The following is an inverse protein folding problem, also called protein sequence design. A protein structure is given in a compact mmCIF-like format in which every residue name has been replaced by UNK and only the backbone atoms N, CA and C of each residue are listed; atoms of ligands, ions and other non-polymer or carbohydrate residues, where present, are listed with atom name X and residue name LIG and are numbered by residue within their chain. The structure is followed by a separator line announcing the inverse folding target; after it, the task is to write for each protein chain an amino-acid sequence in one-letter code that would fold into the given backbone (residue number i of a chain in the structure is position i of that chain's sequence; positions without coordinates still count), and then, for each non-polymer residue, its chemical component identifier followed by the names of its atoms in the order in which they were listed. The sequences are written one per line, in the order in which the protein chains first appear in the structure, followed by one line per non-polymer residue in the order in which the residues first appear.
data_IF_105274770895
#
_entry.id   IF_105274770895
#
_cell.length_a   1.000
_cell.length_b   1.000
_cell.length_c   1.000
_cell.angle_alpha   90.00
_cell.angle_beta   90.00
_cell.angle_gamma   90.00
#
_symmetry.space_group_name_H-M   'P 1'
#
loop_
_entity.id
_entity.type
_entity.pdbx_description
1 polymer ?
#
# COMPACT_ATOMS: atom_id res chain seq x y z
N UNK A 1 -23.50 -20.71 -14.83
CA UNK A 1 -22.81 -20.71 -13.52
C UNK A 1 -21.28 -20.80 -14.73
N UNK A 2 -20.77 -19.91 -14.54
CA UNK A 2 -19.89 -19.35 -13.46
C UNK A 2 -17.96 -19.65 -14.52
N UNK A 3 -18.07 -20.44 -15.15
CA UNK A 3 -16.83 -21.40 -15.60
C UNK A 3 -15.56 -20.55 -15.71
N UNK A 4 -15.62 -19.23 -16.28
CA UNK A 4 -14.40 -18.53 -16.73
C UNK A 4 -14.58 -16.89 -16.06
N UNK A 5 -15.16 -16.49 -15.17
CA UNK A 5 -15.54 -15.53 -14.22
C UNK A 5 -14.20 -15.81 -13.06
N UNK A 6 -13.64 -16.66 -12.84
CA UNK A 6 -12.73 -17.19 -11.31
C UNK A 6 -11.73 -17.65 -11.78
N UNK A 7 -10.99 -18.08 -13.38
CA UNK A 7 -9.88 -17.83 -13.66
C UNK A 7 -9.83 -16.33 -13.83
N UNK A 8 -10.81 -15.42 -14.80
CA UNK A 8 -10.39 -14.15 -15.09
C UNK A 8 -9.84 -13.73 -13.61
N UNK A 9 -10.46 -13.54 -12.30
CA UNK A 9 -10.60 -12.96 -11.30
C UNK A 9 -8.98 -13.70 -11.24
N UNK A 10 -8.81 -15.06 -10.87
CA UNK A 10 -7.73 -15.42 -10.30
C UNK A 10 -6.18 -14.57 -11.22
N UNK A 11 -6.47 -15.12 -12.40
CA UNK A 11 -5.32 -14.20 -13.60
C UNK A 11 -5.31 -12.86 -13.01
N UNK A 12 -6.54 -12.20 -13.08
CA UNK A 12 -5.57 -10.48 -12.61
C UNK A 12 -5.26 -10.52 -11.43
N UNK A 13 -5.80 -11.20 -10.33
CA UNK A 13 -5.29 -11.48 -8.90
C UNK A 13 -3.68 -11.32 -8.64
N UNK A 14 -3.58 -12.30 -9.63
CA UNK A 14 -2.13 -13.01 -9.81
C UNK A 14 -1.35 -11.55 -10.55
N UNK A 15 -1.84 -11.24 -11.26
CA UNK A 15 -1.34 -10.23 -12.20
C UNK A 15 -0.83 -8.68 -10.92
N UNK A 16 -2.01 -8.56 -10.46
CA UNK A 16 -1.96 -7.30 -9.74
C UNK A 16 -1.51 -7.84 -8.41
N UNK A 17 -0.69 -8.65 -7.97
CA UNK A 17 0.18 -9.28 -6.88
C UNK A 17 1.73 -9.01 -7.39
N UNK A 18 1.57 -9.52 -8.88
CA UNK A 18 3.12 -9.31 -9.07
C UNK A 18 3.19 -7.64 -9.57
N UNK A 19 2.68 -7.32 -9.50
CA UNK A 19 2.72 -5.39 -10.23
C UNK A 19 3.06 -4.79 -8.96
N UNK A 20 2.20 -5.13 -7.65
CA UNK A 20 2.54 -4.44 -6.57
C UNK A 20 4.02 -4.79 -5.73
N UNK A 21 4.64 -5.67 -6.20
CA UNK A 21 6.03 -5.98 -5.59
C UNK A 21 7.08 -5.07 -6.33
N UNK A 22 6.81 -4.11 -7.71
CA UNK A 22 7.82 -3.51 -8.40
C UNK A 22 7.30 -2.03 -8.40
N UNK A 23 5.87 -1.78 -8.46
CA UNK A 23 5.32 -0.36 -8.15
C UNK A 23 4.04 -0.20 -7.45
N UNK A 24 4.61 0.68 -6.41
CA UNK A 24 3.39 1.33 -5.19
C UNK A 24 1.88 1.50 -5.65
N UNK A 25 1.09 0.96 -6.52
CA UNK A 25 -0.05 0.50 -7.03
C UNK A 25 -0.99 1.20 -5.98
N UNK A 26 -1.07 0.45 -4.82
CA UNK A 26 -1.66 0.58 -3.65
C UNK A 26 -2.01 2.15 -3.34
N UNK A 27 -1.28 3.24 -3.47
CA UNK A 27 -1.35 4.13 -3.66
C UNK A 27 -2.45 5.12 -4.36
N UNK A 28 -2.49 4.50 -5.26
CA UNK A 28 -3.64 4.52 -6.28
C UNK A 28 -4.80 4.24 -6.29
N UNK A 29 -5.20 3.26 -5.38
CA UNK A 29 -6.03 2.95 -4.84
C UNK A 29 -6.69 2.89 -3.76
N UNK A 30 -6.20 4.23 -2.81
CA UNK A 30 -6.36 4.86 -2.13
C UNK A 30 -6.94 6.06 -2.05
N UNK A 31 -7.22 7.35 -1.15
CA UNK A 31 -7.81 8.70 -1.24
C UNK A 31 -6.45 9.28 -1.19
N UNK A 32 -6.56 10.70 -1.62
CA UNK A 32 -5.24 11.21 -1.76
C UNK A 32 -4.35 11.16 -0.21
N UNK A 33 -5.36 11.53 0.55
CA UNK A 33 -5.31 11.50 2.49
C UNK A 33 -5.62 10.50 2.77
N UNK A 34 -4.81 9.74 3.55
CA UNK A 34 -5.76 8.20 4.20
C UNK A 34 -5.12 7.95 5.58
N UNK A 35 -5.78 7.45 6.19
CA UNK A 35 -4.95 6.35 7.40
C UNK A 35 -3.88 5.32 7.01
N UNK A 36 -2.83 5.00 8.20
CA UNK A 36 -2.31 3.34 8.17
C UNK A 36 -3.10 2.58 8.23
N UNK A 37 -4.11 2.59 8.57
CA UNK A 37 -5.15 1.84 8.90
C UNK A 37 -5.96 1.40 7.52
N UNK A 38 -6.80 2.16 6.52
CA UNK A 38 -6.81 2.14 5.10
C UNK A 38 -5.46 1.59 4.86
N UNK A 39 -4.14 1.95 4.42
CA UNK A 39 -3.37 1.76 4.03
C UNK A 39 -3.53 0.12 4.19
N UNK A 40 -3.13 0.03 5.26
CA UNK A 40 -3.15 -1.83 5.88
C UNK A 40 -4.13 -2.67 5.43
N UNK A 41 -5.30 -1.64 5.50
CA UNK A 41 -6.70 -2.60 4.72
C UNK A 41 -6.41 -3.08 2.97
N UNK A 42 -5.92 -1.86 2.76
CA UNK A 42 -5.72 -2.44 1.70
C UNK A 42 -4.81 -3.24 1.04
N UNK A 43 -3.79 -3.00 1.54
CA UNK A 43 -2.34 -3.90 1.80
C UNK A 43 -3.04 -5.52 1.85
N UNK A 44 -3.63 -5.78 3.17
CA UNK A 44 -4.08 -7.36 3.07
C UNK A 44 -5.03 -7.55 2.40
N UNK A 45 -5.87 -6.96 1.71
CA UNK A 45 -7.05 -7.13 0.83
C UNK A 45 -6.21 -7.96 -0.36
N UNK A 46 -5.03 -6.97 -0.84
CA UNK A 46 -4.38 -7.54 -1.95
C UNK A 46 -3.05 -8.39 -1.63
N UNK A 47 -2.47 -8.57 -0.36
CA UNK A 47 -1.76 -9.78 -0.16
C UNK A 47 -2.75 -11.22 0.11
N UNK A 48 -3.81 -10.96 0.19
CA UNK A 48 -4.47 -11.89 1.13
C UNK A 48 -4.30 -12.37 2.00
N UNK A 49 -3.46 -11.81 2.95
CA UNK A 49 -3.21 -12.11 4.09
C UNK A 49 -3.00 -11.14 5.05
N UNK A 50 -3.13 -11.62 6.17
CA UNK A 50 -2.98 -10.45 7.61
C UNK A 50 -1.63 -10.28 7.76
N UNK A 51 -1.49 -8.78 8.20
CA UNK A 51 -0.41 -8.17 8.64
C UNK A 51 -0.37 -7.91 9.76
N UNK A 52 0.65 -7.76 10.88
CA UNK A 52 0.95 -7.52 11.94
C UNK A 52 1.10 -6.02 12.30
N UNK A 53 0.07 -5.38 12.54
CA UNK A 53 -0.37 -3.73 12.55
C UNK A 53 0.89 -2.98 13.04
N UNK A 54 1.84 -3.44 14.00
CA UNK A 54 2.74 -3.11 14.63
C UNK A 54 3.87 -2.96 13.62
N UNK A 55 4.01 -4.00 12.93
CA UNK A 55 4.95 -4.68 12.38
C UNK A 55 5.01 -3.48 10.83
N UNK A 56 3.95 -3.50 10.34
CA UNK A 56 3.42 -2.77 8.98
C UNK A 56 3.42 -1.10 9.42
N UNK A 57 3.49 -0.72 10.58
CA UNK A 57 3.71 0.65 11.41
C UNK A 57 5.25 1.11 10.90
N UNK A 58 5.85 -0.05 11.53
CA UNK A 58 7.27 0.66 11.80
C UNK A 58 7.80 0.25 10.28
N UNK A 59 7.46 -0.37 9.41
CA UNK A 59 8.11 -0.62 8.13
C UNK A 59 7.39 0.26 7.07
N UNK A 60 6.10 1.17 7.28
CA UNK A 60 5.48 2.39 6.66
C UNK A 60 6.71 3.64 7.24
N UNK A 61 6.37 3.78 8.56
CA UNK A 61 7.71 4.98 9.46
C UNK A 61 9.21 4.93 8.77
N UNK A 62 9.50 3.23 8.81
CA UNK A 62 10.95 3.39 8.21
C UNK A 62 10.78 3.59 6.42
N UNK A 63 9.90 3.66 6.02
CA UNK A 63 9.53 4.10 4.70
C UNK A 63 9.09 5.87 4.49
N UNK A 64 9.84 6.36 5.12
CA UNK A 64 9.22 8.39 5.46
C UNK A 64 9.80 8.76 4.30
N UNK A 65 10.77 8.48 3.49
CA UNK A 65 10.36 8.88 2.02
C UNK A 65 9.45 9.09 0.88
N UNK A 66 8.49 7.55 1.26
CA UNK A 66 6.97 6.99 0.37
C UNK A 66 5.79 8.02 1.13
N UNK A 67 5.54 8.02 2.17
CA UNK A 67 4.97 9.13 2.82
C UNK A 67 5.23 10.09 3.87
N UNK A 68 4.31 11.06 3.65
CA UNK A 68 4.22 12.20 4.36
C UNK A 68 3.18 12.07 5.57
N UNK A 69 3.56 12.14 6.82
CA UNK A 69 2.41 12.60 7.78
C UNK A 69 2.22 14.08 7.71
N UNK A 70 0.74 14.08 7.31
CA UNK A 70 -0.18 15.55 7.45
C UNK A 70 -0.59 15.86 9.12
N UNK A 71 -0.85 17.04 9.06
CA UNK A 71 -1.10 18.16 10.35
C UNK A 71 -2.46 18.03 10.66
N UNK A 72 -3.09 16.72 9.81
CA UNK A 72 -4.81 16.68 9.61
C UNK A 72 -5.04 15.04 10.10
N UNK A 73 -6.03 15.27 11.09
CA UNK A 73 -6.22 13.79 11.89
C UNK A 73 -7.98 13.30 11.65
N UNK A 74 -7.85 12.51 10.79
CA UNK A 74 -9.44 11.24 11.03
C UNK A 74 -10.27 11.31 11.69
N UNK A 75 -11.23 12.01 12.12
CA UNK A 75 -12.57 12.04 12.95
C UNK A 75 -13.15 10.85 12.70
N UNK A 76 -13.18 10.26 11.78
CA UNK A 76 -14.21 9.45 11.71
C UNK A 76 -13.70 8.14 11.42
N UNK A 77 -12.75 7.55 12.70
CA UNK A 77 -12.32 6.30 12.46
C UNK A 77 -13.20 5.43 13.69
N UNK A 78 -14.35 5.93 14.20
CA UNK A 78 -15.37 4.95 15.27
C UNK A 78 -14.46 5.18 16.57
N UNK A 79 -13.05 5.49 16.93
CA UNK A 79 -12.36 5.29 17.83
C UNK A 79 -11.39 6.86 18.05
N UNK A 80 -9.88 6.14 18.21
CA UNK A 80 -8.88 7.49 18.26
C UNK A 80 -8.98 8.26 17.37
N UNK A 81 -8.77 9.35 16.92
CA UNK A 81 -8.13 9.97 15.60
C UNK A 81 -6.75 9.89 15.01
N UNK A 82 -7.29 9.24 14.15
CA UNK A 82 -6.01 8.86 13.04
C UNK A 82 -5.46 9.54 12.51
N UNK A 83 -3.95 9.73 12.43
CA UNK A 83 -3.21 11.03 11.49
C UNK A 83 -3.66 10.26 10.10
N UNK A 84 -3.66 11.43 9.71
CA UNK A 84 -3.44 11.65 7.98
C UNK A 84 -2.20 11.30 7.34
N UNK A 85 -2.17 10.75 6.24
CA UNK A 85 -0.88 10.66 5.80
C UNK A 85 -1.21 10.88 4.16
N UNK A 86 -0.27 11.31 3.38
CA UNK A 86 -0.13 11.48 1.91
C UNK A 86 1.05 10.39 1.43
N UNK A 87 0.43 10.39 0.05
CA UNK A 87 1.77 9.79 -0.91
C UNK A 87 2.77 10.61 -1.64
N UNK A 88 3.86 10.69 -1.16
CA UNK A 88 4.83 11.52 -1.76
C UNK A 88 5.62 10.53 -3.29
N UNK A 89 4.41 10.96 -4.02
CA UNK A 89 5.10 10.69 -5.89
C UNK A 89 6.15 11.22 -5.80
N UNK A 90 7.07 12.06 -5.78
CA UNK A 90 8.12 12.29 -6.41
C UNK A 90 8.70 11.00 -5.95
N UNK A 91 8.86 10.39 -4.96
CA UNK A 91 9.80 9.06 -4.64
C UNK A 91 9.44 8.43 -5.48
N UNK A 92 8.44 8.02 -6.41
CA UNK A 92 8.34 7.08 -7.14
C UNK A 92 9.51 7.97 -8.46
N UNK A 93 9.54 9.12 -8.91
CA UNK A 93 10.46 9.74 -10.35
C UNK A 93 12.02 9.32 -9.47
N UNK A 94 12.15 9.80 -8.44
CA UNK A 94 13.45 9.66 -7.98
C UNK A 94 14.10 8.34 -7.56
N UNK A 95 12.88 7.12 -7.17
CA UNK A 95 13.85 5.66 -7.26
C UNK A 95 13.66 4.91 -8.88
N UNK A 96 12.96 5.63 -9.60
CA UNK A 96 13.15 5.40 -11.07
C UNK A 96 14.41 6.05 -11.76
N UNK A 97 14.84 6.91 -11.18
CA UNK A 97 16.10 7.25 -11.05
C UNK A 97 17.79 6.63 -10.69
N UNK A 98 17.47 6.22 -9.39
CA UNK A 98 18.39 5.76 -8.70
C UNK A 98 18.65 4.25 -9.18
N UNK A 99 18.03 3.90 -9.78
CA UNK A 99 17.79 2.20 -10.06
C UNK A 99 17.13 1.37 -8.82
N UNK A 100 16.14 0.55 -8.70
CA UNK A 100 15.73 -0.15 -7.84
C UNK A 100 16.26 -1.60 -7.42
N UNK A 101 17.69 -1.27 -5.97
CA UNK A 101 18.39 -2.00 -5.59
C UNK A 101 17.18 -2.76 -4.71
N UNK A 102 15.77 -3.91 -5.37
CA UNK A 102 15.40 -4.64 -4.14
C UNK A 102 16.21 -5.58 -3.75
N UNK A 103 16.51 -5.99 -2.81
CA UNK A 103 17.15 -7.38 -2.12
C UNK A 103 16.98 -8.22 -3.38
N UNK A 104 17.79 -9.13 -3.84
CA UNK A 104 17.20 -10.17 -4.91
C UNK A 104 17.33 -11.32 -3.57
N UNK A 105 15.85 -11.53 -3.83
CA UNK A 105 15.66 -13.13 -2.76
C UNK A 105 16.39 -13.78 -3.68
N UNK A 106 17.45 -14.66 -2.93
CA UNK A 106 18.53 -16.01 -2.95
C UNK A 106 17.22 -16.94 -3.25
#
# INVERSE_FOLDING_TARGET
MALDHRRILATGLSRLRATIQYRPVVFELLPETFTLGQLQDVVEAIAGQLVHKQNFRRVVEQQDALVEPTDEVAHATGGRPARLYRFRREVLTERAQVGTKLPRSR
#
